data_IF_303704345885
#
_entry.id   IF_303704345885
#
_cell.length_a   1.000
_cell.length_b   1.000
_cell.length_c   1.000
_cell.angle_alpha   90.00
_cell.angle_beta   90.00
_cell.angle_gamma   90.00
#
_symmetry.space_group_name_H-M   'P 1'
#
loop_
_entity.id
_entity.type
_entity.pdbx_description
1 polymer ?
#
# COMPACT_ATOMS: atom_id res chain seq x y z
N UNK A 1 -10.30 16.76 14.38
CA UNK A 1 -10.24 15.12 13.80
C UNK A 1 -10.20 14.49 14.94
N UNK A 2 -10.60 13.60 15.96
CA UNK A 2 -10.21 12.85 16.93
C UNK A 2 -8.96 11.73 16.63
N UNK A 3 -8.59 11.45 17.75
CA UNK A 3 -7.16 11.04 17.34
C UNK A 3 -7.66 9.14 17.26
N UNK A 4 -7.38 8.67 16.93
CA UNK A 4 -7.21 6.99 16.51
C UNK A 4 -7.06 6.52 17.59
N UNK A 5 -8.34 5.85 18.20
CA UNK A 5 -8.74 5.38 19.71
C UNK A 5 -7.61 3.88 19.57
N UNK A 6 -6.32 4.13 20.41
CA UNK A 6 -5.70 3.16 19.92
C UNK A 6 -6.23 1.87 21.11
N UNK A 7 -7.29 2.22 22.17
CA UNK A 7 -7.44 1.26 22.82
C UNK A 7 -8.77 0.34 22.17
N UNK A 8 -9.08 1.02 20.94
CA UNK A 8 -10.30 0.25 20.34
C UNK A 8 -9.60 -0.28 19.12
N UNK A 9 -8.11 -0.47 18.88
CA UNK A 9 -7.49 -0.93 18.06
C UNK A 9 -7.25 -2.43 17.72
N UNK A 10 -7.38 -3.26 17.06
CA UNK A 10 -7.86 -4.71 17.05
C UNK A 10 -6.40 -5.43 16.09
N UNK A 11 -5.55 -6.24 16.42
CA UNK A 11 -4.63 -6.89 15.26
C UNK A 11 -4.85 -8.57 15.86
N UNK A 12 -4.63 -9.29 14.23
CA UNK A 12 -4.84 -10.45 14.60
C UNK A 12 -3.57 -10.95 14.93
N UNK A 13 -4.04 -12.08 16.02
CA UNK A 13 -2.98 -13.38 16.44
C UNK A 13 -2.70 -15.09 15.70
N UNK A 14 -2.09 -15.07 15.48
CA UNK A 14 -2.05 -16.04 14.62
C UNK A 14 -2.21 -17.53 15.93
N UNK A 15 -1.68 -17.22 17.22
CA UNK A 15 -2.11 -18.37 18.15
C UNK A 15 -3.29 -18.10 19.01
N UNK A 16 -3.88 -17.66 18.86
CA UNK A 16 -5.59 -16.88 19.27
C UNK A 16 -6.43 -16.86 18.25
N UNK A 17 -6.04 -17.37 17.13
CA UNK A 17 -6.88 -17.29 16.18
C UNK A 17 -8.08 -16.32 16.20
N UNK A 18 -7.75 -14.96 16.35
CA UNK A 18 -8.38 -13.90 16.70
C UNK A 18 -8.08 -12.36 16.64
N UNK A 19 -8.85 -11.67 16.14
CA UNK A 19 -8.41 -9.78 16.73
C UNK A 19 -7.99 -9.46 17.93
N UNK A 20 -7.12 -9.60 18.47
CA UNK A 20 -7.42 -9.11 19.95
C UNK A 20 -6.83 -7.83 20.32
N UNK A 21 -6.96 -7.15 21.22
CA UNK A 21 -5.69 -5.91 22.08
C UNK A 21 -4.66 -6.51 21.92
N UNK A 22 -3.75 -5.04 21.81
CA UNK A 22 -2.15 -5.78 21.47
C UNK A 22 -1.34 -4.95 22.44
N UNK A 23 -0.41 -5.20 22.74
CA UNK A 23 1.01 -4.09 23.36
C UNK A 23 1.73 -3.42 21.87
N UNK A 24 2.08 -2.40 21.82
CA UNK A 24 2.48 -1.34 20.75
C UNK A 24 3.82 -1.50 21.42
N UNK A 25 4.85 -2.02 21.01
CA UNK A 25 6.60 -1.63 20.99
C UNK A 25 6.70 -0.91 19.75
N UNK A 26 8.57 -0.33 19.53
CA UNK A 26 8.74 0.21 19.46
C UNK A 26 9.00 -0.19 17.27
N UNK A 27 9.26 -1.69 17.15
CA UNK A 27 9.52 -2.33 16.44
C UNK A 27 8.00 -3.24 15.91
N UNK A 28 7.46 -4.12 17.08
CA UNK A 28 6.38 -4.69 17.25
C UNK A 28 5.41 -4.42 17.43
N UNK A 29 3.98 -5.74 17.39
CA UNK A 29 3.07 -5.38 18.28
C UNK A 29 2.93 -6.83 18.32
N UNK A 30 2.39 -6.87 19.83
CA UNK A 30 2.08 -8.27 20.52
C UNK A 30 0.59 -8.76 21.49
N UNK A 31 0.40 -9.99 21.20
CA UNK A 31 -0.56 -10.41 21.85
C UNK A 31 -0.62 -10.04 23.33
N UNK A 32 -2.09 -9.32 23.96
CA UNK A 32 -1.73 -9.14 25.14
C UNK A 32 -2.35 -10.56 26.00
N UNK A 33 -2.79 -11.71 25.33
CA UNK A 33 -2.65 -12.85 25.92
C UNK A 33 -2.50 -13.78 26.04
N UNK A 34 -1.38 -14.37 24.92
CA UNK A 34 -0.10 -14.72 24.83
C UNK A 34 0.84 -14.69 24.26
N UNK A 35 1.24 -13.64 24.14
CA UNK A 35 2.61 -12.59 24.57
C UNK A 35 3.05 -12.70 22.90
N UNK A 36 2.15 -13.49 21.47
CA UNK A 36 2.96 -13.47 20.70
C UNK A 36 2.91 -12.31 19.88
N UNK A 37 3.85 -12.25 18.47
CA UNK A 37 3.63 -11.24 17.99
C UNK A 37 2.12 -10.65 17.01
N UNK A 38 1.82 -10.06 16.78
CA UNK A 38 0.47 -9.89 15.82
C UNK A 38 0.70 -8.85 14.63
N UNK A 39 -0.34 -9.53 13.63
CA UNK A 39 -0.18 -8.77 12.48
C UNK A 39 -1.71 -8.09 12.02
N UNK A 40 -1.31 -6.96 11.70
CA UNK A 40 -2.74 -6.07 10.82
C UNK A 40 -3.86 -6.74 10.65
N UNK A 41 -3.71 -7.92 9.41
CA UNK A 41 -4.70 -9.37 9.06
C UNK A 41 -4.33 -10.18 9.64
N UNK A 42 -5.41 -10.83 9.49
CA UNK A 42 -5.45 -12.42 9.35
C UNK A 42 -4.95 -12.48 7.94
N UNK A 43 -4.58 -13.96 7.41
CA UNK A 43 -4.53 -13.78 6.27
C UNK A 43 -5.56 -14.42 5.66
N UNK A 44 -6.44 -14.48 5.55
CA UNK A 44 -7.43 -14.72 5.01
C UNK A 44 -7.90 -12.95 4.55
N UNK A 45 -8.06 -12.24 5.26
CA UNK A 45 -8.48 -10.56 5.30
C UNK A 45 -7.22 -10.00 4.45
N UNK A 46 -6.37 -10.43 4.23
CA UNK A 46 -4.77 -9.82 3.64
C UNK A 46 -5.08 -10.25 2.35
N UNK A 47 -5.51 -11.14 1.94
CA UNK A 47 -5.83 -11.70 0.31
C UNK A 47 -7.05 -10.48 -0.16
N UNK A 48 -7.71 -10.99 0.70
CA UNK A 48 -9.60 -10.14 0.25
C UNK A 48 -8.90 -9.05 0.18
N UNK A 49 -8.31 -7.53 1.06
CA UNK A 49 -7.90 -6.33 1.31
C UNK A 49 -7.22 -6.51 0.09
N UNK A 50 -6.25 -7.33 -0.45
CA UNK A 50 -5.28 -7.32 -1.96
C UNK A 50 -6.14 -7.31 -2.87
N UNK A 51 -7.11 -8.01 -2.96
CA UNK A 51 -8.26 -8.26 -3.88
C UNK A 51 -8.62 -7.01 -4.40
N UNK A 52 -9.26 -6.22 -3.09
CA UNK A 52 -10.25 -4.87 -3.81
C UNK A 52 -9.48 -4.00 -3.79
N UNK A 53 -7.90 -4.00 -3.18
CA UNK A 53 -7.18 -2.95 -3.93
C UNK A 53 -6.17 -2.75 -5.46
N UNK A 54 -6.41 -4.07 -5.89
CA UNK A 54 -6.34 -4.56 -6.98
C UNK A 54 -7.59 -4.19 -8.17
N UNK A 55 -8.83 -4.35 -7.90
CA UNK A 55 -9.72 -3.99 -8.65
C UNK A 55 -10.08 -2.37 -9.02
N UNK A 56 -9.61 -1.52 -7.46
CA UNK A 56 -9.55 -0.27 -7.35
C UNK A 56 -8.38 0.26 -7.98
N UNK A 57 -7.22 -0.32 -8.40
CA UNK A 57 -6.34 0.94 -8.71
C UNK A 57 -6.32 1.20 -10.33
N UNK A 58 -6.76 2.57 -10.36
CA UNK A 58 -7.23 2.88 -11.97
C UNK A 58 -6.36 2.19 -12.83
N UNK A 59 -6.52 2.40 -14.01
CA UNK A 59 -5.91 1.49 -15.63
C UNK A 59 -4.81 3.39 -15.53
N UNK A 60 -5.46 3.88 -15.01
CA UNK A 60 -4.54 4.93 -15.67
C UNK A 60 -3.10 5.66 -14.92
N UNK A 61 -1.88 4.51 -15.49
CA UNK A 61 -0.30 5.18 -14.71
C UNK A 61 -0.55 6.42 -15.28
N UNK A 62 0.59 7.15 -14.97
CA UNK A 62 1.50 8.77 -15.34
C UNK A 62 1.50 8.77 -16.61
N UNK A 63 0.81 9.97 -17.37
CA UNK A 63 0.90 9.64 -18.63
C UNK A 63 2.53 9.64 -19.13
N UNK A 64 3.02 8.77 -19.91
CA UNK A 64 4.52 8.94 -20.16
C UNK A 64 4.56 10.18 -20.99
N UNK A 65 5.18 11.18 -20.51
CA UNK A 65 6.10 12.48 -21.26
C UNK A 65 6.19 12.08 -22.62
N UNK A 66 5.93 12.45 -23.75
CA UNK A 66 6.33 12.42 -25.14
C UNK A 66 7.52 13.05 -25.28
N UNK A 67 8.59 12.28 -25.41
CA UNK A 67 9.82 13.32 -25.74
C UNK A 67 9.47 13.32 -27.11
N UNK A 68 9.22 15.15 -27.31
CA UNK A 68 9.60 15.98 -28.36
C UNK A 68 10.70 15.67 -28.50
N UNK A 69 10.79 14.40 -30.16
CA UNK A 69 12.26 14.40 -30.90
C UNK A 69 11.97 16.12 -31.90
N UNK A 70 12.63 16.86 -31.32
CA UNK A 70 13.31 17.89 -31.64
C UNK A 70 12.93 17.68 -33.54
N UNK A 71 12.25 18.05 -34.94
CA UNK A 71 13.00 18.33 -35.61
C UNK A 71 14.05 18.95 -36.34
N UNK A 72 15.13 18.34 -36.85
CA UNK A 72 16.42 18.97 -37.20
C UNK A 72 16.33 19.05 -38.56
N UNK A 73 16.34 20.90 -37.93
CA UNK A 73 16.18 21.80 -39.25
C UNK A 73 17.38 21.32 -40.67
N UNK A 74 17.08 20.87 -40.87
CA UNK A 74 17.61 20.91 -42.68
C UNK A 74 17.08 21.75 -43.12
N UNK A 75 17.89 23.14 -43.35
CA UNK A 75 18.01 24.11 -44.16
C UNK A 75 17.89 23.65 -45.45
N UNK A 76 16.74 23.37 -46.53
CA UNK A 76 16.73 23.83 -47.86
C UNK A 76 17.23 24.77 -48.64
N UNK A 77 17.96 24.61 -49.35
CA UNK A 77 17.58 25.18 -50.98
C UNK A 77 18.96 25.72 -51.71
N UNK A 78 18.87 25.16 -52.89
CA UNK A 78 19.26 25.20 -54.38
C UNK A 78 19.81 26.87 -54.29
N UNK A 79 20.13 26.93 -55.39
CA UNK A 79 20.55 28.39 -56.52
C UNK A 79 21.96 28.30 -57.12
N UNK A 80 21.53 28.19 -58.78
CA UNK A 80 22.64 28.21 -59.72
C UNK A 80 23.92 27.69 -59.63
#
# INVERSE_FOLDING_TARGET
MYPSDFYSDHKYCETCCDYVSYLQSMEHSYCVQCGDAVRLFSKEDWEVFNATLKQRRPKGGRPKKKEQIAPEEGTDKESA
#
